data_IF_275939638256
#
_entry.id   IF_275939638256
#
_cell.length_a   1.000
_cell.length_b   1.000
_cell.length_c   1.000
_cell.angle_alpha   90.00
_cell.angle_beta   90.00
_cell.angle_gamma   90.00
#
_symmetry.space_group_name_H-M   'P 1'
#
loop_
_entity.id
_entity.type
_entity.pdbx_description
1 polymer ?
#
# COMPACT_ATOMS: atom_id res chain seq x y z
N UNK A 1 -14.89 2.42 3.44
CA UNK A 1 -13.63 1.23 2.77
C UNK A 1 -12.34 1.81 3.79
N UNK A 2 -11.60 0.68 3.95
CA UNK A 2 -10.23 1.50 4.29
C UNK A 2 -9.42 1.38 3.11
N UNK A 3 -8.41 2.57 3.09
CA UNK A 3 -7.56 2.96 1.81
C UNK A 3 -6.04 3.31 2.69
N UNK A 4 -5.03 3.26 1.87
CA UNK A 4 -3.66 3.72 2.57
C UNK A 4 -3.59 5.22 2.94
N UNK A 5 -3.35 5.26 4.15
CA UNK A 5 -3.81 6.51 4.78
C UNK A 5 -2.13 7.59 4.89
N UNK A 6 -2.03 8.74 4.91
CA UNK A 6 -1.14 9.72 4.97
C UNK A 6 -0.36 8.92 6.11
N UNK A 7 -1.10 8.69 7.19
CA UNK A 7 0.04 8.61 8.07
C UNK A 7 1.14 7.06 7.81
N UNK A 8 0.70 6.04 7.16
CA UNK A 8 0.87 4.74 6.98
C UNK A 8 1.87 5.22 5.69
N UNK A 9 1.34 6.18 4.59
CA UNK A 9 2.80 6.48 3.70
C UNK A 9 3.71 7.61 4.31
N UNK A 10 3.75 8.21 4.92
CA UNK A 10 4.59 9.27 6.10
C UNK A 10 5.40 8.06 6.88
N UNK A 11 4.94 7.50 6.82
CA UNK A 11 5.67 6.26 8.04
C UNK A 11 6.73 5.61 7.07
N UNK A 12 6.32 4.96 5.92
CA UNK A 12 7.25 4.10 4.96
C UNK A 12 8.29 5.39 3.93
N UNK A 13 7.90 6.30 3.57
CA UNK A 13 8.43 7.60 3.00
C UNK A 13 10.03 7.58 4.13
N UNK A 14 9.35 8.18 5.64
CA UNK A 14 10.37 8.57 6.47
C UNK A 14 11.16 7.37 6.46
N UNK A 15 10.72 6.16 6.19
CA UNK A 15 12.03 5.06 6.89
C UNK A 15 12.90 4.74 5.72
N UNK A 16 11.95 4.94 4.30
CA UNK A 16 12.92 5.11 2.99
C UNK A 16 14.22 6.39 3.33
N UNK A 17 13.62 7.49 3.49
CA UNK A 17 14.61 8.29 3.15
C UNK A 17 16.06 7.94 4.46
N UNK A 18 15.28 8.00 5.65
CA UNK A 18 16.16 7.62 6.80
C UNK A 18 17.45 6.22 6.57
N UNK A 19 17.42 5.62 5.29
CA UNK A 19 17.91 4.38 5.43
C UNK A 19 18.34 5.31 3.83
N UNK A 20 18.74 5.74 3.48
CA UNK A 20 18.96 6.60 2.23
C UNK A 20 18.77 5.70 1.02
N UNK A 21 17.44 5.02 1.00
CA UNK A 21 16.67 4.62 0.07
C UNK A 21 16.30 5.29 -1.07
N UNK A 22 16.36 5.31 -2.39
CA UNK A 22 15.26 6.46 -3.14
C UNK A 22 13.95 6.05 -3.34
N UNK A 23 13.13 7.03 -2.85
CA UNK A 23 11.99 6.65 -3.37
C UNK A 23 11.43 6.23 -4.66
N UNK A 24 11.03 5.21 -5.32
CA UNK A 24 10.93 4.92 -6.48
C UNK A 24 9.89 3.69 -6.49
N UNK A 25 9.17 3.77 -7.41
CA UNK A 25 8.22 2.60 -7.34
C UNK A 25 8.09 1.35 -7.12
N UNK A 26 9.27 0.72 -7.28
CA UNK A 26 9.75 -0.30 -6.70
C UNK A 26 10.30 -0.26 -5.26
N UNK A 27 10.92 0.30 -4.34
CA UNK A 27 10.78 0.81 -2.85
C UNK A 27 9.19 0.83 -3.02
N UNK A 28 8.32 1.68 -2.81
CA UNK A 28 7.08 1.61 -2.67
C UNK A 28 6.29 0.29 -2.74
N UNK A 29 6.45 -0.63 -3.46
CA UNK A 29 5.84 -1.78 -3.64
C UNK A 29 5.91 -2.39 -2.99
N UNK A 30 7.56 -2.41 -2.86
CA UNK A 30 8.35 -3.25 -1.66
C UNK A 30 8.47 -3.27 -0.09
N UNK A 31 7.69 -1.98 0.74
CA UNK A 31 7.53 -1.69 1.84
C UNK A 31 6.04 -1.70 1.85
N UNK A 32 5.05 -1.51 0.80
CA UNK A 32 3.70 -1.27 0.66
C UNK A 32 2.99 -3.08 0.44
N UNK A 33 3.54 -3.80 0.30
CA UNK A 33 3.39 -5.20 -0.17
C UNK A 33 2.00 -6.05 0.53
N UNK A 34 1.66 -5.62 1.87
CA UNK A 34 0.41 -5.65 2.19
C UNK A 34 -0.75 -4.52 1.98
N UNK A 35 -0.49 -4.19 0.65
CA UNK A 35 -1.32 -3.48 -0.31
C UNK A 35 -1.74 -3.08 -1.50
N UNK A 36 -2.56 -3.42 -2.39
CA UNK A 36 -2.88 -3.58 -3.67
C UNK A 36 -2.60 -2.36 -4.01
N UNK A 37 -1.50 -2.30 -5.04
CA UNK A 37 -0.84 -1.25 -5.64
C UNK A 37 -0.72 -1.47 -7.30
N UNK A 38 -1.38 -1.01 -8.07
CA UNK A 38 -1.38 -1.16 -9.95
C UNK A 38 0.12 -0.67 -10.32
N UNK A 39 0.12 -1.61 -11.04
CA UNK A 39 1.59 -1.00 -12.06
C UNK A 39 1.29 0.77 -12.04
N UNK A 40 0.09 0.70 -12.58
CA UNK A 40 0.30 2.41 -12.74
C UNK A 40 0.72 3.55 -11.63
N UNK A 41 0.15 2.98 -10.61
CA UNK A 41 -0.68 3.83 -9.49
C UNK A 41 0.74 4.26 -8.56
N UNK A 42 1.79 2.97 -8.56
CA UNK A 42 3.37 2.58 -7.76
C UNK A 42 4.17 4.27 -8.76
N UNK A 43 4.43 4.06 -10.00
CA UNK A 43 5.25 5.52 -10.80
C UNK A 43 4.24 6.44 -10.31
N UNK A 44 3.00 6.51 -10.42
CA UNK A 44 2.59 8.10 -10.53
C UNK A 44 2.90 8.31 -8.55
N UNK A 45 2.41 7.66 -7.77
CA UNK A 45 2.68 8.02 -6.30
C UNK A 45 4.59 8.23 -6.35
N UNK A 46 5.25 7.60 -6.59
CA UNK A 46 6.51 8.06 -6.74
C UNK A 46 6.69 9.63 -7.14
N UNK A 47 6.65 9.50 -8.26
CA UNK A 47 6.67 10.89 -9.43
C UNK A 47 5.74 12.11 -8.38
N UNK A 48 4.66 11.94 -7.74
CA UNK A 48 4.06 13.17 -6.64
C UNK A 48 5.12 13.50 -5.32
N UNK A 49 5.55 12.38 -5.05
CA UNK A 49 6.30 11.97 -3.67
C UNK A 49 7.60 12.95 -3.85
N UNK A 50 7.81 13.16 -5.01
CA UNK A 50 9.70 13.43 -5.22
C UNK A 50 9.53 14.82 -5.64
N UNK A 51 8.34 15.36 -5.95
CA UNK A 51 7.86 16.95 -5.72
C UNK A 51 7.67 17.62 -4.64
N UNK A 52 7.60 16.78 -3.39
CA UNK A 52 7.22 17.15 -2.13
C UNK A 52 9.06 17.66 -1.31
N UNK A 53 9.67 17.23 -2.03
CA UNK A 53 11.60 17.92 -2.01
C UNK A 53 11.64 17.07 -0.52
N UNK A 54 10.84 16.02 -0.16
CA UNK A 54 11.12 15.60 1.37
C UNK A 54 12.88 14.95 2.10
N UNK A 55 13.10 15.11 2.83
CA UNK A 55 14.58 14.98 3.22
C UNK A 55 14.32 14.47 4.75
N UNK A 56 15.98 13.95 5.12
CA UNK A 56 15.93 13.10 6.25
C UNK A 56 16.25 14.74 7.36
N UNK A 57 16.22 15.78 7.36
CA UNK A 57 16.13 16.65 8.31
C UNK A 57 14.43 16.62 8.75
N UNK A 58 13.49 16.34 7.95
CA UNK A 58 12.31 16.04 8.10
C UNK A 58 11.51 15.00 9.24
N UNK A 59 10.70 15.29 10.25
CA UNK A 59 10.02 14.67 11.17
C UNK A 59 9.15 13.69 10.08
N UNK A 60 8.65 12.15 10.44
CA UNK A 60 7.51 11.67 10.20
C UNK A 60 6.17 12.50 10.04
N UNK A 61 6.22 13.27 11.34
CA UNK A 61 4.96 14.25 11.41
C UNK A 61 4.69 15.33 10.51
N UNK A 62 5.84 15.65 10.11
CA UNK A 62 5.99 16.92 9.07
C UNK A 62 5.51 16.51 7.43
N UNK A 63 6.48 15.06 7.25
CA UNK A 63 5.93 14.59 6.01
C UNK A 63 4.49 14.03 5.62
N UNK A 64 3.90 13.44 6.87
CA UNK A 64 2.72 13.28 6.52
C UNK A 64 1.78 14.46 6.66
N UNK A 65 1.84 15.89 7.01
CA UNK A 65 1.39 16.78 6.43
C UNK A 65 1.40 17.45 5.56
N UNK A 66 2.77 17.20 5.00
CA UNK A 66 3.19 17.34 3.39
C UNK A 66 2.45 16.84 2.24
N UNK A 67 2.50 15.36 2.85
CA UNK A 67 1.37 14.31 2.17
C UNK A 67 -0.02 14.60 2.24
N UNK A 68 -0.81 15.04 3.13
CA UNK A 68 -2.04 15.57 3.89
C UNK A 68 -2.38 16.51 2.96
N UNK A 69 -1.36 17.77 2.54
CA UNK A 69 -1.92 18.43 1.95
C UNK A 69 -1.94 18.33 0.16
N UNK A 70 -1.07 17.34 -0.36
CA UNK A 70 -1.26 17.33 -1.38
C UNK A 70 -2.30 16.28 -2.11
N UNK A 71 -3.66 17.45 -2.65
CA UNK A 71 -4.50 16.45 -3.28
C UNK A 71 -4.41 15.38 -4.31
N UNK A 72 -3.33 15.47 -5.31
CA UNK A 72 -3.13 14.50 -5.82
C UNK A 72 -2.62 13.07 -5.33
N UNK A 73 -2.05 13.35 -4.35
CA UNK A 73 -1.29 12.36 -3.49
C UNK A 73 -2.59 11.29 -2.55
N UNK A 74 -3.47 12.50 -2.25
CA UNK A 74 -5.06 11.75 -1.29
C UNK A 74 -5.63 11.16 -2.71
N UNK A 75 -5.49 11.68 -3.56
CA UNK A 75 -6.74 10.89 -4.88
C UNK A 75 -5.92 9.60 -5.43
N UNK A 76 -4.55 9.50 -5.44
CA UNK A 76 -4.00 8.50 -5.93
C UNK A 76 -3.83 7.07 -4.59
N UNK A 77 -3.96 7.78 -3.10
CA UNK A 77 -4.09 6.78 -2.17
C UNK A 77 -5.38 6.05 -1.79
N UNK A 78 -6.63 7.18 -2.73
CA UNK A 78 -7.95 6.69 -2.40
C UNK A 78 -8.50 5.35 -3.17
N UNK A 79 -6.87 4.81 -4.50
CA UNK A 79 -7.26 4.16 -4.98
C UNK A 79 -6.51 2.62 -4.69
N UNK A 80 -5.76 2.89 -3.58
CA UNK A 80 -4.82 1.73 -2.64
C UNK A 80 -5.38 1.19 -1.85
N UNK A 81 -5.97 -0.05 -1.84
CA UNK A 81 -6.94 -0.79 -0.96
C UNK A 81 -5.91 -1.93 -0.30
N UNK A 82 -6.21 -2.18 0.70
CA UNK A 82 -5.67 -3.60 1.59
C UNK A 82 -5.84 -4.55 0.96
N UNK A 83 -4.66 -5.34 0.55
CA UNK A 83 -4.49 -6.57 0.43
C UNK A 83 -5.32 -7.74 0.89
N UNK A 84 -6.52 -7.72 1.04
CA UNK A 84 -7.35 -8.81 1.83
C UNK A 84 -7.81 -10.03 1.20
N UNK A 85 -6.19 -10.71 0.98
CA UNK A 85 -6.03 -12.14 0.85
C UNK A 85 -7.17 -12.67 2.08
N UNK A 86 -8.32 -13.30 1.58
CA UNK A 86 -9.19 -14.13 2.15
C UNK A 86 -8.43 -15.58 2.52
N UNK A 87 -7.87 -15.40 3.36
CA UNK A 87 -7.16 -16.76 4.04
C UNK A 87 -8.94 -17.38 4.47
N UNK A 88 -9.58 -18.24 3.61
CA UNK A 88 -10.24 -19.21 3.98
C UNK A 88 -9.89 -20.22 5.17
N UNK A 89 -9.46 -20.04 6.29
CA UNK A 89 -9.26 -20.76 7.27
C UNK A 89 -10.36 -21.70 7.41
N UNK A 90 -10.08 -22.71 6.78
CA UNK A 90 -11.05 -24.14 6.42
C UNK A 90 -10.23 -25.17 7.99
N UNK A 91 -10.57 -24.74 9.09
CA UNK A 91 -10.49 -25.68 10.08
C UNK A 91 -10.87 -27.19 9.82
N UNK A 92 -10.63 -28.04 9.02
CA UNK A 92 -11.44 -29.44 8.91
C UNK A 92 -11.10 -30.39 10.40
N UNK A 93 -12.15 -30.54 11.47
CA UNK A 93 -11.78 -31.90 12.20
C UNK A 93 -12.76 -32.94 11.59
N UNK A 94 -12.99 -33.06 10.46
CA UNK A 94 -13.92 -34.60 9.90
C UNK A 94 -13.21 -35.03 8.56
N UNK A 95 -13.14 -36.13 7.91
CA UNK A 95 -13.41 -36.54 6.99
C UNK A 95 -14.68 -35.75 5.88
N UNK A 96 -14.66 -34.99 5.08
CA UNK A 96 -15.24 -34.24 4.19
C UNK A 96 -14.44 -33.89 2.95
N UNK A 97 -14.86 -33.99 1.84
CA UNK A 97 -14.64 -33.46 0.30
C UNK A 97 -14.52 -32.47 0.07
N UNK A 98 -13.33 -31.33 -0.21
CA UNK A 98 -13.05 -29.88 -0.22
C UNK A 98 -13.69 -29.88 -2.14
N UNK A 99 -15.00 -29.21 -1.96
CA UNK A 99 -15.28 -28.97 -3.25
C UNK A 99 -15.05 -27.30 -3.76
N UNK A 100 -13.69 -26.89 -4.36
CA UNK A 100 -13.78 -25.70 -4.68
C UNK A 100 -14.26 -25.67 -6.24
N UNK A 101 -15.30 -24.48 -6.27
CA UNK A 101 -15.26 -24.34 -8.02
C UNK A 101 -16.54 -25.28 -8.27
N UNK A 102 -17.59 -24.92 -8.66
CA UNK A 102 -18.77 -25.52 -9.38
C UNK A 102 -18.86 -27.09 -10.12
N UNK A 103 -19.94 -27.44 -8.79
CA UNK A 103 -20.52 -28.99 -9.45
C UNK A 103 -21.54 -28.77 -9.95
N UNK A 104 -21.78 -28.94 -11.51
CA UNK A 104 -22.56 -29.28 -11.73
C UNK A 104 -23.68 -30.41 -12.13
N UNK A 105 -25.00 -30.30 -11.57
CA UNK A 105 -25.51 -31.43 -10.89
C UNK A 105 -26.50 -31.40 -12.15
N UNK A 106 -26.22 -32.87 -12.93
CA UNK A 106 -27.11 -33.73 -14.16
C UNK A 106 -27.88 -34.44 -13.84
#
# INVERSE_FOLDING_TARGET
>A
MEFLSAAVLSGVVYDLIKHQVQVTAESLKEKLRDWVIDEAVAPALAIEIEKLELNDEMSEKAIERQISASTDIQNILSRIVPNTTNMIIQNHSGTGDNIGNSKIIR
#
